data_IF_658014295604
#
_entry.id   IF_658014295604
#
_cell.length_a   1.000
_cell.length_b   1.000
_cell.length_c   1.000
_cell.angle_alpha   90.00
_cell.angle_beta   90.00
_cell.angle_gamma   90.00
#
_symmetry.space_group_name_H-M   'P 1'
#
loop_
_entity.id
_entity.type
_entity.pdbx_description
1 polymer ?
#
# COMPACT_ATOMS: atom_id res chain seq x y z
N UNK A 1 -7.52 -7.79 -31.90
CA UNK A 1 -7.63 -7.72 -30.70
C UNK A 1 -6.31 -8.52 -30.04
N UNK A 2 -5.80 -7.64 -29.14
CA UNK A 2 -4.77 -8.96 -28.24
C UNK A 2 -5.37 -9.90 -27.19
N UNK A 3 -6.21 -9.66 -26.50
CA UNK A 3 -7.25 -10.43 -25.64
C UNK A 3 -7.49 -11.68 -26.62
N UNK A 4 -7.73 -11.66 -27.65
CA UNK A 4 -8.22 -12.72 -28.34
C UNK A 4 -6.50 -13.82 -28.40
N UNK A 5 -5.62 -13.35 -28.71
CA UNK A 5 -4.35 -13.47 -28.78
C UNK A 5 -4.02 -14.58 -27.68
N UNK A 6 -4.25 -13.52 -26.39
CA UNK A 6 -4.15 -14.28 -25.05
C UNK A 6 -4.59 -15.16 -24.91
N UNK A 7 -5.53 -15.05 -25.07
CA UNK A 7 -7.07 -16.14 -24.74
C UNK A 7 -6.60 -17.51 -25.65
N UNK A 8 -5.96 -16.94 -27.25
CA UNK A 8 -5.69 -18.54 -27.72
C UNK A 8 -4.70 -19.26 -27.45
N UNK A 9 -3.72 -18.73 -26.50
CA UNK A 9 -2.49 -19.10 -26.25
C UNK A 9 -2.65 -19.57 -25.03
N UNK A 10 -3.70 -19.29 -24.43
CA UNK A 10 -3.92 -20.19 -22.69
C UNK A 10 -4.74 -21.24 -23.81
N UNK A 11 -5.87 -21.36 -24.31
CA UNK A 11 -6.90 -22.14 -24.68
C UNK A 11 -5.99 -23.49 -25.45
N UNK A 12 -4.99 -23.30 -26.05
CA UNK A 12 -4.05 -24.49 -26.41
C UNK A 12 -2.37 -24.44 -25.68
N UNK A 13 -3.00 -24.22 -24.14
CA UNK A 13 -2.02 -24.65 -23.65
C UNK A 13 -0.81 -24.14 -23.49
N UNK A 14 -0.35 -23.32 -24.54
CA UNK A 14 1.28 -22.51 -24.51
C UNK A 14 1.44 -21.23 -23.67
N UNK A 15 0.00 -20.98 -23.16
CA UNK A 15 0.13 -19.90 -22.06
C UNK A 15 -0.67 -20.14 -20.59
N UNK A 16 -0.37 -20.03 -19.46
CA UNK A 16 -0.41 -19.94 -18.12
C UNK A 16 -0.53 -19.23 -17.31
N UNK A 17 -1.13 -18.45 -16.67
CA UNK A 17 -1.85 -17.19 -16.51
C UNK A 17 -1.66 -17.78 -14.95
N UNK A 18 -0.48 -16.63 -13.72
CA UNK A 18 -0.63 -16.98 -11.77
C UNK A 18 -1.33 -15.42 -12.13
N UNK A 19 -2.45 -15.11 -11.22
CA UNK A 19 -2.86 -14.04 -10.82
C UNK A 19 -2.54 -13.70 -9.42
N UNK A 20 -2.11 -12.29 -9.36
CA UNK A 20 -1.94 -11.97 -7.96
C UNK A 20 -3.37 -10.76 -8.25
N UNK A 21 -4.15 -10.72 -7.54
CA UNK A 21 -4.68 -9.40 -7.25
C UNK A 21 -4.63 -8.82 -5.96
N UNK A 22 -4.72 -7.25 -5.70
CA UNK A 22 -4.73 -6.85 -4.11
C UNK A 22 -5.08 -5.34 -4.39
N UNK A 23 -4.97 -4.81 -3.13
CA UNK A 23 -5.28 -3.15 -3.01
C UNK A 23 -3.96 -2.51 -3.12
N UNK A 24 -3.56 -1.55 -3.15
CA UNK A 24 -1.73 -1.28 -2.94
C UNK A 24 -1.75 -1.29 -1.49
N UNK A 25 0.08 -1.47 -1.46
CA UNK A 25 0.67 -1.52 -0.04
C UNK A 25 -0.03 -2.61 0.85
N UNK A 26 -0.60 -4.10 0.48
CA UNK A 26 -0.22 -5.13 0.62
C UNK A 26 0.55 -6.38 0.45
N UNK A 27 1.75 -5.88 -0.11
CA UNK A 27 2.76 -6.66 -0.29
C UNK A 27 2.54 -7.50 -1.46
N UNK A 28 1.53 -7.24 -2.27
CA UNK A 28 1.84 -7.73 -3.95
C UNK A 28 3.28 -7.61 -4.40
N UNK A 29 3.91 -6.98 -4.88
CA UNK A 29 4.90 -7.14 -5.28
C UNK A 29 6.42 -7.53 -4.53
N UNK A 30 6.23 -7.97 -3.50
CA UNK A 30 6.60 -9.29 -2.86
C UNK A 30 6.49 -10.37 -2.95
N UNK A 31 5.24 -11.24 -3.40
CA UNK A 31 4.84 -11.79 -3.74
C UNK A 31 4.83 -12.30 -5.25
N UNK A 32 4.68 -11.27 -5.61
CA UNK A 32 4.91 -11.49 -7.53
C UNK A 32 6.42 -11.92 -7.43
N UNK A 33 7.39 -10.82 -6.79
CA UNK A 33 9.03 -11.51 -6.85
C UNK A 33 9.25 -12.62 -6.43
N UNK A 34 8.73 -13.45 -5.16
CA UNK A 34 8.80 -14.50 -4.75
C UNK A 34 8.25 -15.46 -6.01
N UNK A 35 7.04 -15.28 -6.68
CA UNK A 35 6.63 -16.61 -7.54
C UNK A 35 7.14 -16.46 -8.83
N UNK A 36 7.78 -14.97 -9.25
CA UNK A 36 8.60 -15.14 -10.30
C UNK A 36 9.85 -16.40 -10.00
N UNK A 37 10.19 -16.22 -8.89
CA UNK A 37 11.53 -17.29 -8.37
C UNK A 37 11.38 -18.97 -8.31
N UNK A 38 10.08 -19.38 -8.17
CA UNK A 38 9.75 -20.46 -8.92
C UNK A 38 10.36 -21.00 -10.40
N UNK A 39 11.13 -22.15 -10.09
CA UNK A 39 11.27 -23.08 -11.47
C UNK A 39 10.56 -23.15 -12.46
N UNK A 40 9.20 -23.15 -11.82
CA UNK A 40 7.99 -23.82 -12.89
C UNK A 40 7.63 -21.85 -13.79
N UNK A 41 7.96 -21.06 -13.11
CA UNK A 41 7.25 -19.85 -13.85
C UNK A 41 8.36 -18.88 -14.94
N UNK A 42 7.88 -18.57 -15.83
CA UNK A 42 9.08 -18.38 -17.26
C UNK A 42 9.44 -16.39 -16.48
N UNK A 43 7.97 -16.03 -16.60
CA UNK A 43 8.07 -14.79 -16.68
C UNK A 43 7.28 -14.13 -15.58
N UNK A 44 7.18 -12.59 -15.35
CA UNK A 44 6.53 -11.88 -14.50
C UNK A 44 6.25 -10.33 -15.56
N UNK A 45 4.44 -9.84 -14.62
CA UNK A 45 4.03 -8.95 -15.76
C UNK A 45 3.17 -7.98 -14.60
N UNK A 46 4.31 -6.99 -14.20
CA UNK A 46 3.82 -6.20 -13.18
C UNK A 46 2.71 -4.86 -13.90
N UNK A 47 1.57 -5.45 -13.37
CA UNK A 47 0.09 -4.29 -13.26
C UNK A 47 -0.08 -3.46 -14.94
N UNK A 48 0.20 -4.44 -15.93
CA UNK A 48 -0.45 -4.19 -17.10
C UNK A 48 -1.43 -3.42 -17.57
N UNK A 49 -2.85 -3.52 -16.50
CA UNK A 49 -3.70 -2.80 -16.63
C UNK A 49 -3.95 -1.22 -15.48
N UNK A 50 -2.53 -1.14 -15.18
CA UNK A 50 -2.08 0.31 -14.70
C UNK A 50 -3.03 1.91 -15.31
N UNK A 51 -3.36 1.72 -16.61
CA UNK A 51 -2.85 2.87 -17.30
C UNK A 51 -4.86 3.35 -17.37
N UNK A 52 -5.58 2.79 -16.76
CA UNK A 52 -7.15 3.67 -16.78
C UNK A 52 -7.05 5.12 -16.46
N UNK A 53 -6.06 5.24 -15.86
CA UNK A 53 -6.38 6.61 -15.56
C UNK A 53 -5.96 7.60 -16.31
N UNK A 54 -5.59 7.12 -17.33
CA UNK A 54 -5.75 8.45 -18.97
C UNK A 54 -7.21 7.85 -19.35
N UNK A 55 -7.65 9.25 -19.71
CA UNK A 55 -8.85 9.83 -20.29
C UNK A 55 -8.30 9.01 -21.62
N UNK A 56 -9.23 7.96 -22.36
CA UNK A 56 -9.64 6.95 -23.69
C UNK A 56 -8.37 5.51 -23.25
N UNK A 57 -7.91 5.36 -21.99
CA UNK A 57 -7.31 3.52 -21.98
C UNK A 57 -7.63 2.61 -22.33
N UNK A 58 -7.30 2.10 -23.31
CA UNK A 58 -8.22 0.46 -24.07
C UNK A 58 -7.67 -0.93 -23.58
N UNK A 59 -8.65 -1.20 -22.35
CA UNK A 59 -7.97 -2.35 -21.72
C UNK A 59 -7.45 -3.28 -22.65
N UNK A 60 -7.98 -3.85 -23.80
CA UNK A 60 -7.11 -4.31 -25.21
C UNK A 60 -5.50 -4.21 -24.77
N UNK A 61 -4.70 -3.01 -24.36
CA UNK A 61 -3.66 -2.74 -24.34
C UNK A 61 -2.97 -3.74 -22.84
N UNK A 62 -4.02 -3.97 -21.91
CA UNK A 62 -3.07 -4.68 -20.75
C UNK A 62 -2.77 -6.14 -21.53
N UNK A 63 -3.54 -6.88 -22.13
CA UNK A 63 -3.25 -7.80 -22.66
C UNK A 63 -2.60 -7.92 -23.58
N UNK A 64 -1.72 -6.67 -24.63
CA UNK A 64 -0.77 -6.19 -24.98
C UNK A 64 0.51 -6.39 -24.16
N UNK A 65 0.26 -6.07 -22.74
CA UNK A 65 1.35 -6.42 -22.34
C UNK A 65 1.93 -7.42 -21.61
N UNK A 66 1.00 -8.51 -21.22
CA UNK A 66 1.29 -9.97 -21.16
C UNK A 66 1.91 -10.34 -22.66
N UNK A 67 1.35 -10.03 -23.69
CA UNK A 67 2.41 -10.73 -24.72
C UNK A 67 3.43 -10.27 -25.06
N UNK A 68 3.72 -8.88 -24.74
CA UNK A 68 4.96 -8.22 -25.36
C UNK A 68 6.07 -8.77 -24.08
N UNK A 69 5.35 -9.47 -22.95
CA UNK A 69 6.26 -9.81 -22.06
C UNK A 69 6.91 -11.39 -22.15
N UNK A 70 6.34 -11.87 -23.30
CA UNK A 70 6.75 -13.56 -23.90
C UNK A 70 8.12 -13.05 -24.72
N UNK A 71 8.77 -13.97 -24.39
CA UNK A 71 9.82 -13.91 -25.33
C UNK A 71 9.53 -14.47 -26.96
N UNK A 72 10.64 -14.06 -27.91
CA UNK A 72 9.57 -14.44 -29.44
C UNK A 72 9.84 -15.98 -29.73
N UNK A 73 10.17 -16.60 -29.27
CA UNK A 73 10.44 -18.07 -29.20
C UNK A 73 9.09 -18.92 -28.75
N UNK A 74 7.89 -18.86 -29.09
CA UNK A 74 6.97 -18.98 -28.62
C UNK A 74 6.17 -20.75 -28.67
N UNK A 75 7.33 -21.60 -28.79
CA UNK A 75 6.78 -22.59 -28.83
C UNK A 75 7.09 -24.16 -27.36
N UNK A 76 7.59 -22.92 -26.52
CA UNK A 76 7.32 -23.46 -24.88
C UNK A 76 6.23 -22.93 -24.17
N UNK A 77 5.70 -24.01 -23.19
CA UNK A 77 4.92 -23.25 -22.38
C UNK A 77 5.52 -22.65 -21.28
N UNK A 78 5.09 -21.33 -21.64
CA UNK A 78 4.48 -20.31 -20.55
C UNK A 78 4.29 -20.31 -19.28
N UNK A 79 4.68 -20.11 -18.14
CA UNK A 79 4.08 -19.67 -16.93
C UNK A 79 4.32 -18.08 -16.72
N UNK A 80 3.15 -17.53 -16.68
CA UNK A 80 3.63 -15.72 -16.42
C UNK A 80 2.96 -15.86 -15.04
N UNK A 81 3.95 -15.16 -13.99
CA UNK A 81 3.03 -14.03 -12.74
C UNK A 81 2.38 -12.63 -13.31
N UNK A 82 1.45 -12.53 -12.89
CA UNK A 82 0.40 -11.30 -13.43
C UNK A 82 0.21 -10.73 -12.13
N UNK A 83 0.41 -9.74 -11.63
CA UNK A 83 0.06 -8.76 -11.00
C UNK A 83 -0.70 -7.50 -10.39
N UNK A 84 -1.49 -7.65 -10.68
CA UNK A 84 -2.97 -6.33 -10.77
C UNK A 84 -3.22 -5.49 -9.44
N UNK A 85 -3.67 -4.48 -9.54
CA UNK A 85 -4.74 -3.71 -8.33
C UNK A 85 -5.85 -3.53 -8.84
N UNK A 86 -6.83 -4.07 -7.60
CA UNK A 86 -8.05 -4.18 -7.57
C UNK A 86 -8.70 -2.84 -8.22
N UNK A 87 -8.73 -1.85 -8.46
CA UNK A 87 -9.26 -0.79 -8.82
C UNK A 87 -9.07 -0.77 -10.05
N UNK A 88 -8.15 -1.15 -10.73
CA UNK A 88 -7.57 -1.28 -12.13
C UNK A 88 -8.64 -2.17 -13.19
N UNK A 89 -9.19 -2.75 -12.41
CA UNK A 89 -9.88 -4.08 -13.12
C UNK A 89 -11.03 -4.01 -13.02
N UNK A 90 -11.69 -2.72 -12.16
CA UNK A 90 -12.86 -2.71 -11.71
C UNK A 90 -13.15 -1.61 -12.90
N UNK A 91 -12.87 -0.90 -13.74
CA UNK A 91 -13.31 -0.09 -14.56
C UNK A 91 -13.47 -1.20 -16.02
N UNK A 92 -14.46 -0.40 -16.43
CA UNK A 92 -15.17 -1.48 -17.29
C UNK A 92 -15.53 -2.95 -17.00
N UNK A 93 -15.23 -3.54 -15.40
CA UNK A 93 -15.48 -4.73 -15.25
C UNK A 93 -14.42 -5.91 -15.92
N UNK A 94 -12.91 -5.17 -16.28
CA UNK A 94 -11.89 -5.94 -17.06
C UNK A 94 -11.82 -7.49 -16.38
N UNK A 95 -12.06 -7.71 -14.97
CA UNK A 95 -11.72 -8.56 -14.53
C UNK A 95 -12.62 -9.83 -14.59
N UNK A 96 -13.41 -9.70 -14.73
CA UNK A 96 -14.46 -10.48 -16.02
C UNK A 96 -13.60 -11.50 -16.87
N UNK A 97 -13.20 -10.60 -18.12
CA UNK A 97 -12.48 -10.99 -18.82
C UNK A 97 -11.34 -11.74 -18.21
N UNK A 98 -10.78 -10.86 -17.53
CA UNK A 98 -9.42 -11.30 -17.11
C UNK A 98 -8.95 -12.48 -15.91
N UNK A 99 -10.02 -12.95 -15.90
CA UNK A 99 -10.27 -13.97 -14.56
C UNK A 99 -10.51 -15.07 -15.31
N UNK A 100 -11.74 -14.58 -16.98
CA UNK A 100 -11.73 -16.07 -18.26
C UNK A 100 -10.45 -16.67 -18.66
N UNK A 101 -9.32 -16.23 -18.55
CA UNK A 101 -8.17 -16.41 -18.92
C UNK A 101 -7.56 -17.35 -17.93
N UNK A 102 -7.74 -17.83 -16.21
CA UNK A 102 -6.89 -18.14 -15.50
C UNK A 102 -7.46 -19.39 -15.39
N UNK A 103 -6.76 -20.40 -15.29
CA UNK A 103 -7.16 -21.98 -15.25
C UNK A 103 -6.74 -22.17 -13.36
N UNK A 104 -5.61 -21.59 -12.90
CA UNK A 104 -5.50 -21.75 -11.56
C UNK A 104 -5.88 -20.89 -10.29
N UNK A 105 -5.82 -21.37 -9.30
CA UNK A 105 -6.53 -20.43 -8.35
C UNK A 105 -6.23 -18.58 -7.99
N UNK A 106 -7.17 -17.77 -8.61
CA UNK A 106 -6.28 -16.47 -8.37
C UNK A 106 -6.24 -15.96 -6.92
N UNK A 107 -4.70 -15.22 -6.58
CA UNK A 107 -4.53 -14.62 -5.41
C UNK A 107 -4.74 -13.56 -5.45
N UNK A 108 -6.04 -13.52 -4.37
CA UNK A 108 -6.43 -12.33 -3.80
C UNK A 108 -4.92 -11.50 -2.58
N UNK A 109 -4.66 -10.68 -2.50
CA UNK A 109 -3.77 -10.35 -1.34
C UNK A 109 -4.53 -9.39 -0.22
N UNK A 110 -4.32 -9.62 1.14
CA UNK A 110 -4.84 -8.86 2.54
C UNK A 110 -3.49 -8.30 3.20
N UNK A 111 -3.61 -7.31 3.86
CA UNK A 111 -2.87 -6.69 5.34
C UNK A 111 -4.01 -5.56 6.14
N UNK A 112 -3.39 -5.90 6.72
CA UNK A 112 -4.22 -4.91 8.18
C UNK A 112 -4.55 -2.92 7.13
N UNK A 113 -5.34 -2.77 7.24
CA UNK A 113 -5.79 -1.61 6.61
C UNK A 113 -5.21 0.04 6.99
N UNK A 114 -4.83 -0.30 8.02
CA UNK A 114 -4.13 0.65 8.85
C UNK A 114 -2.97 0.62 8.43
N UNK A 115 -1.80 -0.15 8.52
CA UNK A 115 -0.54 -0.11 7.77
C UNK A 115 -0.52 -0.01 6.55
N UNK A 116 -1.43 -0.29 5.67
CA UNK A 116 -1.86 -0.24 4.06
C UNK A 116 -1.89 1.24 4.03
N UNK A 117 -2.82 1.94 4.63
CA UNK A 117 -3.31 3.45 4.72
C UNK A 117 -1.53 4.31 5.22
N UNK A 118 -1.46 3.71 6.18
CA UNK A 118 0.16 4.95 6.64
C UNK A 118 0.98 4.87 5.75
N UNK A 119 1.48 3.53 4.88
CA UNK A 119 2.38 3.20 3.83
C UNK A 119 1.71 3.93 2.60
N UNK A 120 0.29 4.21 2.20
CA UNK A 120 -0.24 4.79 1.16
C UNK A 120 -0.01 6.68 1.34
N UNK A 121 -0.13 7.01 2.35
CA UNK A 121 0.16 8.38 2.73
C UNK A 121 1.24 8.65 2.95
N UNK A 122 2.63 7.57 3.10
CA UNK A 122 4.05 7.95 3.07
C UNK A 122 4.29 7.69 2.17
N UNK A 123 3.46 7.15 1.20
CA UNK A 123 4.09 7.18 -0.78
C UNK A 123 3.63 8.56 -1.26
N UNK A 124 2.49 9.32 -1.14
CA UNK A 124 2.08 10.75 -1.37
C UNK A 124 2.92 11.39 -1.00
N UNK A 125 2.99 11.62 0.46
CA UNK A 125 4.00 12.67 1.05
C UNK A 125 5.06 13.18 0.60
N UNK A 126 6.10 11.54 0.51
CA UNK A 126 7.42 11.18 -0.45
C UNK A 126 7.61 11.34 -1.60
N UNK A 127 6.60 11.58 -2.37
CA UNK A 127 6.39 11.52 -4.12
C UNK A 127 6.57 12.96 -4.24
N UNK A 128 5.80 14.27 -3.63
CA UNK A 128 5.37 15.32 -3.67
C UNK A 128 7.32 16.19 -3.91
N UNK A 129 7.97 16.07 -3.10
CA UNK A 129 9.12 17.25 -3.94
C UNK A 129 9.25 15.84 -4.71
N UNK A 130 9.30 15.60 -5.60
CA UNK A 130 10.00 14.58 -6.46
C UNK A 130 9.14 14.92 -7.98
N UNK A 131 8.19 15.18 -7.55
CA UNK A 131 6.99 15.07 -8.73
C UNK A 131 6.29 16.77 -9.04
N UNK A 132 6.56 17.88 -9.60
CA UNK A 132 6.49 18.51 -9.76
C UNK A 132 4.97 19.17 -10.12
N UNK A 133 4.13 19.37 -9.63
CA UNK A 133 2.00 19.60 -10.04
C UNK A 133 1.91 21.03 -9.90
N UNK A 134 0.95 22.27 -10.34
CA UNK A 134 0.88 23.12 -10.49
C UNK A 134 -0.70 22.94 -9.65
N UNK A 135 -1.55 21.92 -9.19
CA UNK A 135 -2.18 21.71 -7.74
C UNK A 135 -1.62 21.85 -6.68
N UNK A 136 -0.49 21.37 -6.40
CA UNK A 136 0.63 21.48 -5.14
C UNK A 136 0.82 22.91 -5.06
N UNK A 137 1.33 23.48 -6.09
CA UNK A 137 2.07 24.89 -5.81
C UNK A 137 1.07 25.76 -6.11
N UNK A 138 -0.53 26.05 -6.47
CA UNK A 138 -1.49 26.40 -6.48
C UNK A 138 -1.81 26.04 -5.02
N UNK A 139 -1.82 25.34 -4.32
CA UNK A 139 -2.67 25.44 -2.97
C UNK A 139 -1.62 25.91 -1.64
N UNK A 140 -0.57 25.98 -2.05
CA UNK A 140 0.45 26.64 -1.09
C UNK A 140 0.43 27.90 -1.36
N UNK A 141 0.49 28.70 -2.84
CA UNK A 141 0.60 29.75 -3.05
C UNK A 141 -1.03 30.79 -2.76
N UNK A 142 -2.14 29.71 -2.99
CA UNK A 142 -3.32 30.18 -2.17
C UNK A 142 -3.48 30.48 -1.28
N UNK A 143 -2.93 29.73 0.08
CA UNK A 143 -2.62 29.66 1.18
C UNK A 143 -1.57 31.35 1.67
N UNK A 144 -0.72 31.15 1.05
CA UNK A 144 0.13 32.55 1.08
C UNK A 144 -0.37 33.61 1.02
N UNK A 145 -1.48 33.55 0.06
CA UNK A 145 -2.53 34.38 -0.51
C UNK A 145 -3.30 35.00 0.47
N UNK A 146 -4.19 33.51 1.24
CA UNK A 146 -4.76 34.31 2.54
C UNK A 146 -4.06 34.76 3.74
N UNK A 147 -3.12 34.11 4.35
CA UNK A 147 -2.78 34.10 5.23
C UNK A 147 -1.67 35.87 4.90
N UNK A 148 -1.76 36.20 4.06
CA UNK A 148 -1.36 37.38 3.70
C UNK A 148 -2.80 39.33 3.11
N UNK A 149 -3.58 38.23 3.27
CA UNK A 149 -4.66 39.08 2.78
C UNK A 149 -5.08 39.81 1.75
N UNK A 150 -4.16 39.24 0.73
CA UNK A 150 -4.38 40.11 -0.90
C UNK A 150 -6.26 39.45 -1.61
N UNK A 151 -6.36 40.45 -1.97
CA UNK A 151 -7.76 40.48 -1.99
C UNK A 151 -8.07 40.56 -3.57
N UNK A 152 -7.00 40.35 -4.70
CA UNK A 152 -6.70 40.18 -5.72
C UNK A 152 -5.94 38.98 -6.24
N UNK A 153 -6.07 37.91 -5.42
CA UNK A 153 -5.14 36.77 -6.35
C UNK A 153 -5.47 36.21 -7.33
N UNK A 154 -4.63 36.28 -8.45
CA UNK A 154 -4.54 35.38 -9.61
C UNK A 154 -3.20 35.55 -10.60
N UNK A 155 -3.09 34.29 -10.11
CA UNK A 155 -1.81 33.36 -10.57
C UNK A 155 -0.90 33.40 -12.09
N UNK A 156 -1.97 33.94 -12.73
CA UNK A 156 -2.11 34.56 -14.56
C UNK A 156 -1.21 35.33 -14.49
N UNK A 157 -1.27 36.22 -13.52
CA UNK A 157 -0.76 37.98 -13.13
C UNK A 157 -0.06 38.13 -12.56
N UNK A 158 0.73 36.68 -11.86
CA UNK A 158 1.64 37.38 -10.55
C UNK A 158 2.90 37.51 -11.38
N UNK A 159 3.68 37.10 -12.27
CA UNK A 159 4.64 37.64 -12.92
C UNK A 159 5.12 38.79 -13.51
N UNK A 160 3.70 39.97 -13.17
CA UNK A 160 3.61 41.01 -13.49
C UNK A 160 3.23 42.24 -12.11
N UNK A 161 2.53 41.58 -11.45
CA UNK A 161 2.28 42.49 -10.06
C UNK A 161 3.31 42.20 -9.19
N UNK A 162 4.04 43.88 -8.90
CA UNK A 162 5.63 43.44 -8.14
C UNK A 162 5.06 43.61 -6.53
N UNK A 163 4.15 43.94 -6.55
CA UNK A 163 3.55 43.85 -4.54
C UNK A 163 3.05 42.20 -4.59
N UNK A 164 2.91 41.40 -5.04
CA UNK A 164 2.97 40.42 -4.98
C UNK A 164 4.14 39.28 -5.05
N UNK A 165 5.17 39.78 -6.20
CA UNK A 165 6.21 39.56 -6.18
C UNK A 165 7.31 39.63 -5.05
N UNK A 166 7.05 41.23 -4.49
CA UNK A 166 7.85 41.84 -3.06
C UNK A 166 7.62 40.53 -1.83
N UNK A 167 6.14 40.76 -2.02
CA UNK A 167 5.20 39.71 -0.92
C UNK A 167 6.17 37.99 -0.66
N UNK A 168 6.20 37.94 -1.78
CA UNK A 168 6.65 36.06 -2.00
C UNK A 168 8.24 35.79 -1.76
N UNK A 169 8.64 37.19 -2.15
CA UNK A 169 9.80 37.11 -1.95
C UNK A 169 10.36 37.38 -0.32
N UNK A 170 9.32 38.00 0.13
CA UNK A 170 9.65 38.14 1.82
C UNK A 170 9.22 36.67 2.44
N UNK A 171 8.66 36.14 1.81
CA UNK A 171 8.38 34.86 2.63
C UNK A 171 9.16 33.32 1.82
N UNK A 172 10.24 34.21 1.15
CA UNK A 172 11.48 33.46 1.43
C UNK A 172 11.68 32.53 0.03
N UNK A 173 10.56 32.66 -0.64
CA UNK A 173 10.61 32.71 -2.56
C UNK A 173 11.44 33.09 -3.44
N UNK A 174 12.35 32.99 -3.64
CA UNK A 174 13.44 33.73 -4.95
C UNK A 174 12.96 33.07 -5.76
N UNK A 175 13.32 34.45 -7.07
CA UNK A 175 13.51 34.08 -8.28
C UNK A 175 11.74 34.58 -8.89
N UNK A 176 10.82 34.95 -8.16
CA UNK A 176 9.42 34.55 -8.43
C UNK A 176 9.34 35.38 -9.32
N UNK A 177 9.68 36.32 -10.21
CA UNK A 177 9.10 37.56 -11.52
C UNK A 177 10.43 36.68 -12.63
N UNK A 178 11.06 35.68 -12.63
CA UNK A 178 11.29 34.54 -13.70
C UNK A 178 10.87 33.29 -13.74
N UNK A 179 10.04 32.55 -12.75
CA UNK A 179 9.50 31.56 -12.36
C UNK A 179 8.23 31.28 -12.94
N UNK A 180 7.49 30.74 -14.07
CA UNK A 180 5.76 30.61 -14.31
C UNK A 180 5.43 29.57 -13.08
N UNK A 181 4.55 30.41 -12.66
CA UNK A 181 3.98 29.81 -11.14
C UNK A 181 2.70 29.13 -11.53
N UNK A 182 2.34 29.08 -12.78
CA UNK A 182 0.83 28.34 -13.32
C UNK A 182 1.65 26.94 -13.44
N UNK A 183 2.86 26.52 -13.99
CA UNK A 183 3.73 25.69 -14.45
C UNK A 183 3.97 24.60 -13.76
N UNK A 184 4.31 23.82 -13.85
CA UNK A 184 4.74 22.38 -13.03
C UNK A 184 6.53 22.85 -12.89
N UNK A 185 6.74 23.44 -11.71
CA UNK A 185 8.33 23.92 -11.70
C UNK A 185 8.78 23.32 -10.00
N UNK A 186 10.17 22.45 -10.19
CA UNK A 186 10.07 21.88 -9.07
C UNK A 186 10.85 22.67 -7.56
N UNK A 187 11.51 23.37 -8.42
CA UNK A 187 12.60 24.25 -7.66
C UNK A 187 11.28 25.62 -7.09
N UNK A 188 10.32 25.91 -7.65
CA UNK A 188 9.01 26.51 -7.00
C UNK A 188 8.55 25.90 -6.03
N UNK A 189 8.47 24.28 -6.17
CA UNK A 189 7.30 23.48 -5.62
C UNK A 189 8.45 23.43 -4.24
N UNK A 190 9.77 23.25 -3.84
CA UNK A 190 10.46 22.67 -2.68
C UNK A 190 10.82 23.75 -2.19
N UNK A 191 10.88 25.26 -2.62
CA UNK A 191 11.05 26.45 -1.64
C UNK A 191 9.82 26.71 -1.23
N UNK A 192 7.46 26.15 -1.96
CA UNK A 192 6.69 26.19 -1.42
C UNK A 192 6.35 25.36 -0.01
N UNK A 193 7.00 24.22 -0.24
CA UNK A 193 7.23 22.95 0.98
C UNK A 193 7.81 23.46 1.63
N UNK A 194 9.12 24.19 1.71
CA UNK A 194 9.98 24.80 2.50
C UNK A 194 8.84 25.89 3.80
N UNK A 195 8.27 26.70 2.93
CA UNK A 195 7.50 27.34 3.52
C UNK A 195 6.35 27.03 4.71
N UNK A 196 5.93 26.01 3.96
CA UNK A 196 4.55 24.92 4.29
C UNK A 196 5.38 24.64 5.41
N UNK A 197 6.12 24.20 5.49
CA UNK A 197 6.90 23.46 6.66
C UNK A 197 7.75 24.58 7.72
N UNK A 198 7.90 25.37 7.57
CA UNK A 198 8.09 26.62 8.63
C UNK A 198 7.02 26.96 8.95
N UNK A 199 5.53 27.40 8.60
CA UNK A 199 4.12 27.81 8.93
C UNK A 199 4.22 26.72 9.79
N UNK A 200 4.12 24.99 9.65
CA UNK A 200 3.49 24.08 11.05
C UNK A 200 4.68 24.22 12.18
N UNK A 201 5.57 24.83 12.18
CA UNK A 201 7.43 25.02 13.01
C UNK A 201 7.96 24.24 12.71
N UNK A 202 8.67 23.34 11.58
CA UNK A 202 9.66 23.02 10.90
C UNK A 202 10.94 23.67 10.18
N UNK A 203 11.65 23.29 10.41
CA UNK A 203 12.94 23.79 9.38
C UNK A 203 12.79 24.05 7.88
N UNK A 204 12.46 22.61 7.71
CA UNK A 204 12.03 22.88 6.58
C UNK A 204 11.03 21.29 5.90
N UNK A 205 10.85 20.89 4.80
CA UNK A 205 9.95 20.00 4.46
C UNK A 205 10.64 18.50 4.66
N UNK A 206 11.28 18.32 4.48
CA UNK A 206 12.33 16.65 4.91
C UNK A 206 11.92 16.54 6.15
N UNK A 207 12.51 17.47 7.36
CA UNK A 207 12.16 17.39 8.64
C UNK A 207 11.10 17.52 9.20
N UNK A 208 10.17 18.40 8.53
CA UNK A 208 8.49 17.75 8.77
C UNK A 208 8.24 16.76 8.47
N UNK A 209 8.32 15.73 7.46
CA UNK A 209 7.82 14.81 6.69
C UNK A 209 8.51 13.40 7.62
N UNK A 210 10.20 13.56 8.16
CA UNK A 210 10.67 12.46 8.83
C UNK A 210 9.80 12.55 9.92
N UNK A 211 9.87 13.52 11.03
CA UNK A 211 9.08 13.71 12.05
C UNK A 211 7.74 13.04 12.26
N UNK A 212 6.64 13.66 11.20
CA UNK A 212 5.40 13.14 10.95
C UNK A 212 5.31 11.82 10.89
N UNK A 213 6.04 11.48 10.42
CA UNK A 213 6.34 9.67 9.62
C UNK A 213 6.76 8.94 10.78
N UNK A 214 7.91 9.09 11.38
CA UNK A 214 8.49 8.85 12.49
C UNK A 214 7.74 8.70 14.11
N UNK A 215 7.15 10.06 14.12
CA UNK A 215 5.83 9.85 15.20
C UNK A 215 3.82 9.46 15.40
N UNK A 216 3.98 8.79 13.93
CA UNK A 216 2.71 8.42 13.26
C UNK A 216 1.72 9.25 13.51
N UNK A 217 2.03 10.53 13.19
CA UNK A 217 1.28 11.76 13.66
C UNK A 217 0.46 12.26 12.36
N UNK A 218 -0.29 11.45 11.74
CA UNK A 218 -0.84 11.62 10.15
C UNK A 218 -1.66 12.72 10.05
N UNK A 219 -2.43 12.95 11.38
CA UNK A 219 -3.96 13.94 11.09
C UNK A 219 -3.52 15.12 10.49
N UNK A 220 -2.20 15.42 11.11
CA UNK A 220 -1.97 17.06 10.45
C UNK A 220 -1.32 16.98 8.99
N UNK A 221 -1.54 15.53 8.21
CA UNK A 221 -1.26 15.43 6.94
C UNK A 221 -2.44 15.73 6.55
N UNK A 222 -3.96 15.45 6.47
CA UNK A 222 -5.35 15.95 5.89
C UNK A 222 -5.27 17.29 4.85
N UNK A 223 -4.69 18.43 5.24
CA UNK A 223 -4.21 19.59 4.22
C UNK A 223 -3.26 18.67 3.05
N UNK A 224 -2.00 18.23 2.90
CA UNK A 224 -1.25 18.05 2.19
C UNK A 224 -1.67 16.85 1.44
N UNK A 225 -2.52 15.91 1.87
CA UNK A 225 -3.29 15.02 1.04
C UNK A 225 -4.58 15.46 0.19
N UNK A 226 -4.76 16.65 0.09
CA UNK A 226 -5.32 17.41 -0.30
C UNK A 226 -4.85 17.62 -1.84
N UNK A 227 -3.10 18.05 -1.94
CA UNK A 227 -2.58 18.35 -2.74
C UNK A 227 -2.72 17.47 -4.13
N UNK A 228 -2.59 15.87 -3.74
CA UNK A 228 -2.83 15.01 -4.41
C UNK A 228 -4.11 14.26 -3.94
N UNK A 229 -5.24 14.77 -3.55
CA UNK A 229 -6.83 14.19 -3.94
C UNK A 229 -6.92 13.14 -5.00
N UNK A 230 -6.41 13.46 -5.97
CA UNK A 230 -7.08 12.45 -6.89
C UNK A 230 -6.53 11.12 -6.75
N UNK A 231 -4.93 10.97 -6.62
CA UNK A 231 -4.54 9.59 -6.50
C UNK A 231 -4.82 9.05 -4.81
N UNK A 232 -5.05 10.05 -3.87
CA UNK A 232 -5.80 9.76 -2.75
C UNK A 232 -7.07 8.91 -2.67
N UNK A 233 -8.27 9.51 -3.69
CA UNK A 233 -9.34 9.06 -4.06
C UNK A 233 -9.21 7.64 -4.98
N UNK A 234 -8.42 7.88 -5.95
CA UNK A 234 -8.23 6.62 -6.87
C UNK A 234 -7.87 5.35 -5.92
N UNK A 235 -6.96 5.25 -5.06
CA UNK A 235 -7.10 4.23 -4.72
C UNK A 235 -7.85 4.29 -3.16
N UNK A 236 -8.95 4.40 -2.91
CA UNK A 236 -9.75 4.42 -2.25
C UNK A 236 -10.78 3.65 -2.07
N UNK A 237 -11.04 3.19 -3.60
CA UNK A 237 -12.05 1.90 -3.56
C UNK A 237 -11.62 0.59 -4.09
N UNK A 238 -10.31 0.64 -3.96
CA UNK A 238 -9.67 -0.55 -4.18
C UNK A 238 -9.87 -1.41 -3.07
N UNK A 239 -10.17 -1.62 -1.46
CA UNK A 239 -11.05 -2.64 -1.04
C UNK A 239 -12.50 -2.73 -1.36
N UNK A 240 -13.09 -2.27 -1.69
CA UNK A 240 -14.28 -2.40 -2.35
C UNK A 240 -13.98 -3.06 -3.50
N UNK A 241 -13.56 -3.08 -4.89
CA UNK A 241 -12.86 -2.98 -5.59
C UNK A 241 -12.71 -5.32 -5.74
N UNK A 242 -11.58 -5.07 -4.87
CA UNK A 242 -11.50 -6.41 -4.32
C UNK A 242 -12.44 -7.39 -3.81
N UNK A 243 -13.17 -6.88 -2.94
CA UNK A 243 -14.19 -7.33 -2.16
C UNK A 243 -15.41 -7.82 -3.51
N UNK A 244 -15.63 -6.92 -4.34
CA UNK A 244 -16.79 -7.10 -5.99
C UNK A 244 -15.72 -8.54 -6.14
N UNK A 245 -14.69 -8.60 -6.68
CA UNK A 245 -14.02 -9.12 -7.60
C UNK A 245 -14.04 -10.49 -6.83
N UNK A 246 -13.64 -10.88 -5.50
CA UNK A 246 -14.38 -12.27 -4.76
C UNK A 246 -15.78 -12.62 -4.91
N UNK A 247 -16.73 -11.68 -4.39
CA UNK A 247 -18.20 -12.33 -4.79
C UNK A 247 -17.95 -12.85 -5.82
N UNK A 248 -18.09 -12.09 -6.84
CA UNK A 248 -18.03 -12.39 -8.69
C UNK A 248 -17.17 -13.71 -8.35
N UNK A 249 -16.29 -14.32 -7.79
CA UNK A 249 -15.29 -15.41 -8.23
C UNK A 249 -16.33 -16.21 -7.67
N UNK A 250 -16.71 -15.66 -5.95
CA UNK A 250 -17.76 -17.19 -5.88
C UNK A 250 -19.16 -17.49 -6.10
N UNK A 251 -19.85 -16.57 -6.54
CA UNK A 251 -20.96 -16.30 -7.45
C UNK A 251 -20.68 -17.45 -9.05
N UNK A 252 -19.55 -17.14 -9.65
CA UNK A 252 -19.32 -17.93 -10.67
C UNK A 252 -18.25 -19.56 -10.28
N UNK A 253 -18.43 -20.04 -9.25
CA UNK A 253 -17.83 -20.68 -8.33
C UNK A 253 -16.46 -20.76 -8.78
N UNK A 254 -15.66 -19.63 -9.35
CA UNK A 254 -13.89 -20.48 -9.47
C UNK A 254 -13.46 -19.88 -8.40
N UNK A 255 -12.18 -21.00 -8.88
CA UNK A 255 -11.24 -21.11 -7.24
C UNK A 255 -10.48 -20.32 -6.66
N UNK A 256 -10.26 -19.40 -6.25
CA UNK A 256 -9.51 -18.31 -5.73
C UNK A 256 -8.49 -18.92 -4.17
N UNK A 257 -7.33 -17.74 -3.70
CA UNK A 257 -6.96 -17.81 -2.68
C UNK A 257 -6.86 -16.80 -1.91
N UNK A 258 -6.80 -16.53 -0.71
CA UNK A 258 -6.66 -15.31 0.32
C UNK A 258 -5.49 -15.50 0.91
N UNK A 259 -4.24 -14.23 0.68
CA UNK A 259 -3.07 -13.77 1.06
C UNK A 259 -2.98 -13.24 2.11
N UNK A 260 -2.80 -13.46 3.34
CA UNK A 260 -2.50 -11.91 4.00
C UNK A 260 -1.15 -12.22 4.28
N UNK A 261 -0.52 -10.68 3.93
CA UNK A 261 0.96 -10.16 4.14
C UNK A 261 1.25 -10.56 5.41
N UNK A 262 0.78 -10.26 6.52
CA UNK A 262 1.63 -10.46 7.76
C UNK A 262 1.78 -12.38 8.00
N UNK A 263 0.43 -12.44 7.42
CA UNK A 263 0.75 -13.92 8.11
C UNK A 263 1.76 -14.99 6.99
N UNK A 264 1.81 -14.58 5.93
CA UNK A 264 3.37 -14.96 4.79
C UNK A 264 4.25 -14.52 5.40
N UNK A 265 4.40 -13.35 6.02
CA UNK A 265 5.86 -12.89 6.72
C UNK A 265 6.12 -13.31 7.96
N UNK A 266 5.03 -13.82 8.78
CA UNK A 266 5.46 -14.41 9.97
C UNK A 266 6.15 -16.02 9.92
N UNK A 267 5.22 -16.72 8.50
CA UNK A 267 5.50 -18.01 8.51
C UNK A 267 5.82 -18.23 6.71
N UNK A 268 6.89 -17.62 6.43
CA UNK A 268 7.14 -17.62 4.64
C UNK A 268 7.08 -18.33 4.33
N UNK A 269 7.52 -19.53 4.27
CA UNK A 269 8.40 -21.22 4.02
C UNK A 269 6.65 -21.72 3.98
N UNK A 270 6.10 -22.08 5.03
CA UNK A 270 4.64 -22.62 5.00
C UNK A 270 3.44 -22.07 4.34
N UNK A 271 3.33 -20.90 3.93
CA UNK A 271 2.94 -19.94 3.46
C UNK A 271 3.26 -20.42 1.81
N UNK A 272 4.34 -20.01 1.36
CA UNK A 272 5.19 -20.23 0.22
C UNK A 272 4.96 -21.97 -0.53
N UNK A 273 5.07 -22.45 0.14
CA UNK A 273 4.36 -24.16 -0.23
C UNK A 273 3.21 -23.96 -0.41
N UNK A 274 2.06 -23.60 0.23
CA UNK A 274 0.75 -23.75 -0.01
C UNK A 274 0.40 -23.55 -0.64
N UNK A 275 0.73 -21.73 -1.30
CA UNK A 275 0.70 -21.29 -2.93
C UNK A 275 1.30 -22.43 -3.85
N UNK A 276 2.00 -22.89 -3.33
CA UNK A 276 2.94 -23.47 -4.57
C UNK A 276 2.01 -24.92 -4.86
N UNK A 277 1.73 -25.71 -4.13
CA UNK A 277 0.80 -26.43 -4.14
C UNK A 277 -0.54 -26.73 -4.54
N UNK A 278 -0.93 -25.43 -4.48
CA UNK A 278 -2.34 -25.10 -4.69
C UNK A 278 -2.22 -24.20 -6.02
N UNK A 279 -1.42 -23.86 -6.64
CA UNK A 279 -0.33 -23.29 -7.77
C UNK A 279 -0.23 -23.98 -8.83
N UNK A 280 0.11 -25.31 -9.02
CA UNK A 280 1.11 -26.79 -9.41
C UNK A 280 2.45 -25.91 -9.76
N UNK A 281 2.76 -24.99 -8.81
CA UNK A 281 4.37 -24.92 -9.62
C UNK A 281 5.55 -25.18 -8.20
N UNK A 282 6.84 -25.66 -8.85
CA UNK A 282 7.76 -25.86 -7.58
C UNK A 282 8.04 -24.79 -6.69
N UNK A 283 8.06 -25.40 -5.47
CA UNK A 283 8.93 -24.71 -4.52
C UNK A 283 10.56 -24.74 -4.70
N UNK A 284 10.91 -23.19 -4.60
CA UNK A 284 12.16 -23.45 -4.49
C UNK A 284 12.48 -22.22 -2.82
N UNK A 285 13.89 -22.50 -2.52
CA UNK A 285 14.03 -21.46 -1.30
C UNK A 285 14.52 -20.19 -1.38
N UNK A 286 14.61 -20.10 -3.14
CA UNK A 286 14.71 -18.72 -3.91
C UNK A 286 13.56 -17.87 -3.58
N UNK A 287 12.47 -18.85 -3.18
CA UNK A 287 11.01 -17.23 -3.33
C UNK A 287 11.14 -17.34 -1.89
N UNK A 288 12.01 -17.22 -0.84
CA UNK A 288 11.69 -17.30 0.79
C UNK A 288 13.16 -15.90 1.10
N UNK A 289 14.28 -16.81 0.45
CA UNK A 289 15.79 -16.09 0.85
C UNK A 289 16.63 -16.01 -0.88
N UNK A 290 16.47 -14.66 -0.85
CA UNK A 290 17.75 -14.52 -1.97
C UNK A 290 18.75 -13.44 -1.59
N UNK A 291 19.53 -13.17 -2.53
CA UNK A 291 21.09 -12.56 -2.90
C UNK A 291 20.18 -10.61 -2.45
N UNK A 292 20.99 -10.16 -1.71
CA UNK A 292 20.87 -8.79 -2.01
C UNK A 292 20.75 -8.10 -3.70
N UNK A 293 19.96 -7.14 -3.78
CA UNK A 293 19.61 -6.93 -5.59
C UNK A 293 19.47 -7.76 -6.24
N UNK A 294 18.73 -9.11 -6.22
CA UNK A 294 18.24 -9.76 -6.92
C UNK A 294 16.93 -10.17 -7.01
N UNK A 295 16.52 -9.24 -6.91
CA UNK A 295 15.02 -8.39 -7.05
C UNK A 295 15.57 -7.26 -7.98
N UNK A 296 15.22 -7.33 -9.26
CA UNK A 296 15.18 -6.46 -10.70
C UNK A 296 13.77 -5.80 -10.56
N UNK A 297 13.38 -4.20 -10.51
CA UNK A 297 12.85 -3.40 -10.85
C UNK A 297 12.29 -2.81 -11.79
N UNK A 298 11.15 -2.85 -12.64
CA UNK A 298 10.92 -2.35 -13.58
C UNK A 298 11.17 -1.00 -13.97
N UNK A 299 11.29 -0.66 -15.43
CA UNK A 299 11.88 0.70 -16.23
C UNK A 299 10.72 1.76 -15.10
N UNK A 300 9.18 1.27 -15.10
CA UNK A 300 8.28 1.93 -13.96
C UNK A 300 8.97 2.37 -12.72
N UNK A 301 8.92 1.20 -11.87
CA UNK A 301 9.76 1.44 -10.70
C UNK A 301 10.63 1.84 -10.62
N UNK A 302 11.47 1.75 -11.24
CA UNK A 302 12.65 2.62 -11.35
C UNK A 302 12.97 3.86 -11.25
N UNK A 303 11.98 4.89 -11.55
CA UNK A 303 11.73 6.07 -11.67
C UNK A 303 11.87 6.81 -10.50
N UNK A 304 12.51 7.98 -10.52
CA UNK A 304 12.67 8.87 -8.98
C UNK A 304 11.40 8.60 -7.91
N UNK A 305 10.66 9.23 -8.29
CA UNK A 305 9.46 9.10 -7.76
C UNK A 305 8.87 7.75 -7.10
N UNK A 306 8.95 7.01 -8.06
CA UNK A 306 8.55 4.92 -7.93
C UNK A 306 9.79 4.18 -7.15
N UNK A 307 10.93 4.65 -7.76
CA UNK A 307 11.85 3.52 -6.44
C UNK A 307 12.15 3.56 -4.98
N UNK A 308 11.75 4.98 -4.43
CA UNK A 308 11.83 4.92 -3.21
C UNK A 308 10.83 3.76 -2.20
N UNK A 309 9.78 3.23 -2.85
CA UNK A 309 8.36 2.56 -2.35
C UNK A 309 9.04 0.89 -2.58
N UNK A 310 10.30 0.57 -3.26
CA UNK A 310 10.83 -0.48 -3.88
C UNK A 310 11.61 -1.04 -2.66
N UNK A 311 12.61 0.37 -2.47
CA UNK A 311 13.36 0.06 -1.92
C UNK A 311 13.73 -0.93 -1.24
N UNK A 312 13.21 -0.90 0.11
CA UNK A 312 12.90 -2.07 0.99
C UNK A 312 13.21 -3.45 0.28
N UNK A 313 12.45 -3.38 -0.74
CA UNK A 313 12.21 -5.32 -1.48
C UNK A 313 13.27 -5.33 -2.25
N UNK A 314 14.04 -4.38 -2.77
CA UNK A 314 14.76 -4.22 -4.23
C UNK A 314 16.48 -4.65 -2.81
N UNK A 315 16.42 -4.24 -1.82
CA UNK A 315 17.74 -4.21 -0.88
C UNK A 315 17.67 -5.85 -0.14
N UNK A 316 16.36 -6.49 0.17
CA UNK A 316 15.64 -7.48 0.89
C UNK A 316 16.60 -8.59 0.62
N UNK A 317 17.18 -9.19 1.41
CA UNK A 317 17.42 -10.55 1.19
C UNK A 317 17.18 -12.41 1.48
N UNK A 318 15.45 -11.73 1.57
CA UNK A 318 14.16 -12.47 1.71
C UNK A 318 12.85 -12.10 2.18
N UNK A 319 11.61 -12.76 2.51
CA UNK A 319 10.94 -12.31 3.39
C UNK A 319 10.97 -12.16 4.84
N UNK A 320 11.08 -10.56 4.88
CA UNK A 320 11.32 -9.86 6.00
C UNK A 320 10.20 -10.34 7.37
N UNK A 321 10.33 -10.44 8.48
CA UNK A 321 9.20 -10.31 9.43
C UNK A 321 8.63 -8.85 9.47
N UNK A 322 7.20 -8.91 10.30
CA UNK A 322 6.44 -7.50 9.71
C UNK A 322 7.02 -7.13 11.16
N UNK A 323 7.54 -5.76 10.99
CA UNK A 323 8.04 -5.42 12.12
C UNK A 323 7.64 -3.94 12.27
N UNK A 324 6.45 -3.61 11.05
CA UNK A 324 5.45 -2.63 11.17
C UNK A 324 4.93 -2.43 12.68
N UNK A 325 4.63 -1.07 13.41
CA UNK A 325 3.97 -0.92 14.53
C UNK A 325 2.55 -0.12 13.85
N UNK A 326 1.43 -0.94 13.74
CA UNK A 326 -0.11 -0.63 13.68
C UNK A 326 -0.10 1.03 14.23
N UNK A 327 -0.65 1.75 13.14
CA UNK A 327 -1.02 3.27 14.09
C UNK A 327 -2.20 3.14 14.25
N UNK A 328 -2.84 3.80 14.85
CA UNK A 328 -4.38 3.86 15.68
C UNK A 328 -5.25 4.88 14.38
N UNK A 329 -6.63 4.41 14.76
CA UNK A 329 -7.38 5.20 13.60
C UNK A 329 -7.44 6.27 14.18
N UNK A 330 -7.47 6.79 14.92
CA UNK A 330 -7.24 8.41 15.75
C UNK A 330 -5.82 8.87 14.79
N UNK A 331 -4.92 8.41 14.21
CA UNK A 331 -3.39 8.57 14.50
C UNK A 331 -3.48 9.12 12.40
N UNK A 332 -4.82 9.21 11.83
CA UNK A 332 -5.33 9.33 10.07
C UNK A 332 -6.12 10.85 10.31
N UNK A 333 -5.85 11.04 9.25
CA UNK A 333 -7.24 12.69 9.15
C UNK A 333 -8.47 11.82 8.58
N UNK A 334 -9.32 12.34 8.83
CA UNK A 334 -10.47 12.20 8.65
C UNK A 334 -11.41 11.56 7.35
N UNK A 335 -10.44 11.94 6.20
CA UNK A 335 -11.45 11.36 5.07
C UNK A 335 -10.43 9.53 5.06
N UNK A 336 -9.16 9.97 5.27
CA UNK A 336 -8.43 8.15 5.74
C UNK A 336 -9.23 7.28 6.34
N UNK A 337 -9.84 7.93 7.81
CA UNK A 337 -10.49 7.33 8.54
C UNK A 337 -12.18 6.61 8.54
N UNK A 338 -12.84 7.78 7.78
CA UNK A 338 -13.77 7.57 6.87
C UNK A 338 -13.86 6.01 5.97
N UNK A 339 -12.20 6.30 5.55
CA UNK A 339 -12.39 4.64 3.59
C UNK A 339 -11.93 3.85 5.30
N UNK A 340 -10.98 4.11 5.87
CA UNK A 340 -10.83 2.80 6.65
C UNK A 340 -11.81 2.32 7.66
N UNK A 341 -12.59 2.80 8.09
CA UNK A 341 -14.43 2.09 8.88
C UNK A 341 -15.23 1.81 8.11
N UNK A 342 -15.42 2.61 6.71
CA UNK A 342 -16.64 2.70 5.94
C UNK A 342 -16.30 1.17 4.99
N UNK A 343 -15.79 0.65 4.66
CA UNK A 343 -14.76 -0.04 3.48
C UNK A 343 -13.58 -0.67 3.95
N UNK A 344 -12.05 -0.22 4.12
CA UNK A 344 -11.22 -1.06 4.24
C UNK A 344 -11.53 -2.27 5.32
N UNK A 345 -11.66 -1.85 6.50
CA UNK A 345 -11.70 -2.92 7.96
C UNK A 345 -12.57 -3.54 7.63
N UNK A 346 -13.95 -3.47 7.52
CA UNK A 346 -14.69 -4.49 7.50
C UNK A 346 -14.39 -5.51 6.11
N UNK A 347 -14.13 -4.90 4.99
CA UNK A 347 -13.96 -6.23 3.72
C UNK A 347 -12.22 -6.87 4.15
N UNK A 348 -11.65 -6.23 5.26
CA UNK A 348 -10.38 -7.11 5.24
C UNK A 348 -10.69 -8.14 6.53
N UNK A 349 -11.80 -7.66 7.29
CA UNK A 349 -12.41 -8.56 8.18
C UNK A 349 -12.64 -9.57 7.37
N UNK A 350 -13.93 -9.60 6.92
CA UNK A 350 -14.73 -10.68 6.08
C UNK A 350 -13.79 -11.71 5.13
N UNK A 351 -12.64 -11.19 4.28
CA UNK A 351 -11.71 -11.94 3.71
C UNK A 351 -10.96 -12.78 4.38
N UNK A 352 -10.88 -12.07 5.80
CA UNK A 352 -9.38 -13.07 6.71
C UNK A 352 -10.54 -13.82 7.42
N UNK A 353 -11.80 -13.73 7.18
CA UNK A 353 -12.73 -14.85 8.06
C UNK A 353 -12.49 -15.87 6.99
N UNK A 354 -12.55 -15.62 5.35
CA UNK A 354 -12.99 -16.11 4.31
C UNK A 354 -11.65 -17.89 4.24
N UNK A 355 -12.81 -18.97 3.72
CA UNK A 355 -12.57 -20.29 4.14
C UNK A 355 -11.35 -20.48 3.22
N UNK A 356 -10.86 -19.47 1.85
CA UNK A 356 -9.90 -19.82 1.21
C UNK A 356 -8.48 -19.41 1.36
N UNK A 357 -8.97 -18.29 2.57
CA UNK A 357 -7.39 -17.99 3.12
C UNK A 357 -6.53 -19.24 3.39
N UNK A 358 -5.21 -18.36 2.39
CA UNK A 358 -3.83 -19.77 3.17
C UNK A 358 -3.51 -19.61 4.57
N UNK A 359 -3.79 -20.34 5.31
CA UNK A 359 -3.93 -19.78 7.15
C UNK A 359 -1.67 -20.39 7.61
N UNK A 360 -1.01 -19.72 8.17
CA UNK A 360 -0.01 -20.27 8.72
C UNK A 360 0.09 -21.67 9.53
N UNK A 361 1.39 -21.60 10.06
CA UNK A 361 1.53 -22.50 11.31
C UNK A 361 0.20 -21.96 11.98
N UNK A 362 0.14 -23.27 13.53
CA UNK A 362 -0.77 -22.71 14.86
C UNK A 362 0.02 -21.98 15.77
N UNK A 363 1.25 -21.76 15.75
CA UNK A 363 2.58 -21.35 17.31
C UNK A 363 2.69 -19.75 16.16
N UNK A 364 2.25 -18.98 15.39
CA UNK A 364 2.18 -17.76 14.77
C UNK A 364 2.84 -16.89 15.81
N UNK A 365 1.76 -16.61 16.84
CA UNK A 365 1.44 -15.60 17.93
C UNK A 365 2.67 -16.20 18.96
N UNK A 366 3.49 -16.91 19.20
CA UNK A 366 4.48 -17.45 20.16
C UNK A 366 5.57 -17.00 19.71
N UNK A 367 5.93 -16.75 18.07
CA UNK A 367 7.22 -16.80 17.30
C UNK A 367 7.25 -14.78 17.91
N UNK A 368 8.63 -15.02 18.33
CA UNK A 368 9.00 -13.42 18.88
C UNK A 368 10.44 -13.52 17.14
N UNK A 369 10.19 -12.00 17.11
CA UNK A 369 11.54 -11.25 16.63
C UNK A 369 11.92 -10.31 17.08
N UNK A 370 13.06 -9.66 16.42
CA UNK A 370 13.65 -8.06 16.73
C UNK A 370 12.88 -7.28 16.13
N UNK A 371 12.79 -6.33 17.26
CA UNK A 371 12.16 -4.77 16.64
C UNK A 371 13.31 -4.02 16.83
N UNK A 372 13.67 -3.21 16.30
CA UNK A 372 14.19 -1.78 15.75
C UNK A 372 13.60 -0.90 16.66
N UNK A 373 14.16 -0.16 18.04
CA UNK A 373 13.52 0.89 18.31
C UNK A 373 13.92 2.08 18.02
N UNK A 374 13.91 3.56 17.38
CA UNK A 374 14.61 4.87 18.00
C UNK A 374 14.47 5.04 19.68
N UNK A 375 15.68 5.48 20.44
CA UNK A 375 15.27 5.99 21.79
C UNK A 375 14.00 6.93 21.81
N UNK A 376 13.69 8.03 20.53
CA UNK A 376 12.61 9.05 20.30
C UNK A 376 11.58 8.53 20.53
N UNK A 377 11.07 7.21 19.96
CA UNK A 377 9.61 6.25 20.00
C UNK A 377 9.57 5.26 21.13
N UNK A 378 10.98 5.14 21.88
CA UNK A 378 10.56 4.69 22.84
C UNK A 378 9.58 4.62 23.99
N UNK A 379 9.46 5.45 24.33
CA UNK A 379 7.95 6.33 24.96
C UNK A 379 6.94 5.98 24.70
N UNK A 380 6.70 6.24 23.42
CA UNK A 380 5.11 6.18 23.02
C UNK A 380 4.95 4.38 23.10
N UNK A 381 5.94 3.54 22.82
CA UNK A 381 5.86 1.97 22.39
C UNK A 381 5.66 1.60 23.78
N UNK A 382 6.34 1.64 24.84
CA UNK A 382 5.73 1.85 26.41
C UNK A 382 4.54 2.13 26.65
N UNK A 383 3.85 3.33 26.36
CA UNK A 383 2.70 4.02 26.35
C UNK A 383 1.58 3.53 25.56
N UNK A 384 2.04 2.54 24.37
CA UNK A 384 1.24 1.58 23.56
C UNK A 384 1.25 0.06 24.14
N UNK A 385 1.81 -0.16 25.28
CA UNK A 385 1.99 -1.48 25.94
C UNK A 385 2.58 -2.36 24.83
N UNK A 386 3.23 -2.07 23.82
CA UNK A 386 4.66 -2.95 23.07
C UNK A 386 5.81 -2.92 23.74
N UNK A 387 6.51 -2.07 24.29
CA UNK A 387 7.12 -2.62 25.22
C UNK A 387 7.13 -2.31 27.04
N UNK A 388 7.70 -3.27 27.15
CA UNK A 388 7.80 -3.51 28.94
C UNK A 388 7.97 -2.04 29.64
N UNK A 389 7.29 -1.53 30.70
CA UNK A 389 7.20 -0.71 31.43
C UNK A 389 8.83 -0.08 31.89
N UNK A 390 9.98 -0.76 32.08
CA UNK A 390 11.00 -0.70 32.41
C UNK A 390 11.97 -0.63 31.62
N UNK A 391 11.61 -0.54 30.60
CA UNK A 391 12.26 -0.96 29.34
C UNK A 391 13.72 0.46 29.09
N UNK A 392 15.07 -0.26 29.17
CA UNK A 392 16.44 0.26 29.43
C UNK A 392 16.06 0.91 27.55
N UNK A 393 16.43 1.95 27.59
CA UNK A 393 16.33 2.81 26.10
C UNK A 393 18.03 2.80 25.61
N UNK A 394 18.60 2.25 26.42
CA UNK A 394 19.88 1.81 25.98
C UNK A 394 20.14 0.72 24.44
N UNK A 395 19.01 -0.40 24.53
CA UNK A 395 18.99 -1.38 23.57
C UNK A 395 18.13 -0.79 22.51
N UNK A 396 18.62 -0.75 21.51
CA UNK A 396 18.21 -0.55 20.03
C UNK A 396 16.97 -1.81 19.26
N UNK A 397 17.43 -2.74 19.89
CA UNK A 397 16.39 -3.75 19.32
C UNK A 397 15.37 -4.63 20.75
N UNK A 398 14.35 -5.19 20.40
CA UNK A 398 13.75 -5.84 21.28
C UNK A 398 13.12 -6.41 20.90
N UNK A 399 12.80 -7.98 21.39
CA UNK A 399 12.11 -9.26 20.97
C UNK A 399 10.34 -9.00 21.59
N UNK A 400 9.57 -8.59 20.43
CA UNK A 400 8.26 -8.79 20.37
C UNK A 400 7.61 -10.14 19.48
N UNK A 401 6.25 -9.82 20.28
CA UNK A 401 5.22 -11.12 19.30
C UNK A 401 3.93 -10.25 18.07
N UNK A 402 3.97 -10.49 17.52
CA UNK A 402 2.80 -10.25 16.45
C UNK A 402 1.60 -9.53 17.31
N UNK A 403 1.21 -10.14 18.17
CA UNK A 403 0.23 -9.45 19.35
C UNK A 403 0.37 -8.28 19.90
N UNK A 404 1.53 -8.10 19.99
CA UNK A 404 2.30 -6.68 20.85
C UNK A 404 2.88 -5.18 19.64
N UNK A 405 2.16 -5.62 18.28
CA UNK A 405 2.73 -5.13 17.36
C UNK A 405 1.39 -4.52 16.46
N UNK A 406 0.93 -5.05 16.47
CA UNK A 406 -0.06 -5.62 15.41
C UNK A 406 -1.71 -6.21 15.59
N UNK A 407 -2.34 -5.47 16.98
CA UNK A 407 -3.64 -6.09 17.33
C UNK A 407 -4.47 -6.12 16.63
N UNK A 408 -4.74 -5.55 15.39
CA UNK A 408 -6.14 -5.64 14.72
C UNK A 408 -5.67 -7.01 13.81
N UNK A 409 -4.55 -6.98 13.37
CA UNK A 409 -4.49 -8.46 12.57
C UNK A 409 -4.86 -9.64 13.62
N UNK A 410 -4.18 -9.34 15.15
CA UNK A 410 -4.03 -10.29 16.13
C UNK A 410 -5.47 -10.64 16.46
N UNK A 411 -6.04 -9.64 16.84
CA UNK A 411 -7.57 -9.86 17.24
C UNK A 411 -8.66 -10.31 16.38
N UNK A 412 -8.40 -10.41 15.01
CA UNK A 412 -9.19 -10.69 14.01
C UNK A 412 -9.26 -12.30 13.70
N UNK A 413 -7.57 -12.81 13.97
CA UNK A 413 -6.92 -13.97 13.87
C UNK A 413 -7.61 -14.98 14.71
N UNK A 414 -7.07 -14.30 15.62
CA UNK A 414 -7.14 -15.25 17.44
C UNK A 414 -8.15 -14.11 17.74
N UNK A 415 -9.65 -14.87 18.17
CA UNK A 415 -10.65 -13.61 18.10
C UNK A 415 -10.70 -13.79 19.84
N UNK A 416 -10.08 -14.98 20.55
CA UNK A 416 -9.94 -15.49 21.90
C UNK A 416 -9.00 -14.24 22.98
N UNK A 417 -8.17 -13.15 21.97
CA UNK A 417 -7.09 -12.75 22.55
C UNK A 417 -8.37 -11.49 22.92
N UNK A 418 -9.89 -11.13 22.44
CA UNK A 418 -10.43 -10.09 22.54
C UNK A 418 -11.09 -10.68 24.18
N UNK A 419 -11.23 -11.89 24.59
CA UNK A 419 -11.48 -11.89 25.89
C UNK A 419 -10.83 -12.52 27.20
N UNK A 420 -9.34 -11.74 26.75
CA UNK A 420 -8.62 -12.29 27.35
C UNK A 420 -8.04 -10.62 28.15
N UNK A 421 -8.77 -10.25 29.37
CA UNK A 421 -8.35 -8.88 30.36
C UNK A 421 -7.02 -8.36 30.02
N UNK A 422 -6.11 -9.45 30.28
CA UNK A 422 -4.68 -9.30 30.37
C UNK A 422 -4.16 -8.49 28.97
N UNK A 423 -4.50 -9.39 28.15
CA UNK A 423 -4.37 -8.72 26.28
C UNK A 423 -4.82 -7.39 26.36
N UNK A 424 -6.28 -7.02 26.88
CA UNK A 424 -6.68 -5.77 26.91
C UNK A 424 -6.58 -4.81 27.18
N UNK A 425 -5.88 -4.74 28.60
CA UNK A 425 -5.74 -4.10 29.39
C UNK A 425 -4.38 -3.47 28.71
N UNK A 426 -3.85 -4.54 28.46
CA UNK A 426 -2.04 -3.95 28.01
C UNK A 426 -2.17 -3.56 26.30
N UNK A 427 -3.35 -3.90 25.70
CA UNK A 427 -3.34 -3.32 24.04
C UNK A 427 -4.40 -1.71 24.63
N UNK A 428 -4.77 -0.89 25.56
CA UNK A 428 -5.71 -0.12 26.30
C UNK A 428 -5.37 0.91 25.20
N UNK A 429 -4.19 1.21 24.63
CA UNK A 429 -3.91 2.70 23.15
C UNK A 429 -4.43 1.69 22.23
N UNK A 430 -4.36 0.93 21.82
CA UNK A 430 -5.51 0.85 20.79
C UNK A 430 -7.16 0.70 20.99
N UNK A 431 -7.64 1.04 21.79
CA UNK A 431 -9.27 0.82 22.67
C UNK A 431 -9.99 1.03 21.68
N UNK A 432 -9.67 2.33 20.67
CA UNK A 432 -11.14 2.32 19.44
C UNK A 432 -10.98 1.69 18.19
N UNK A 433 -9.68 1.23 18.27
CA UNK A 433 -9.68 -0.23 17.39
C UNK A 433 -10.22 -1.77 17.79
N UNK A 434 -9.86 -1.86 19.02
CA UNK A 434 -10.03 -2.55 19.45
C UNK A 434 -12.01 -2.75 19.20
N UNK A 435 -12.29 -2.24 19.88
CA UNK A 435 -14.18 -1.82 19.51
C UNK A 435 -14.48 -1.94 17.98
N UNK A 436 -13.74 -1.20 17.55
CA UNK A 436 -14.14 -1.62 16.02
C UNK A 436 -14.17 -2.92 15.39
N UNK A 437 -13.00 -3.57 15.80
CA UNK A 437 -13.49 -5.08 15.49
C UNK A 437 -14.36 -6.09 16.62
N UNK A 438 -14.46 -5.54 17.46
CA UNK A 438 -15.32 -6.30 18.38
C UNK A 438 -17.03 -6.07 17.33
N UNK A 439 -17.14 -4.52 17.49
CA UNK A 439 -18.10 -4.19 16.21
C UNK A 439 -18.44 -5.31 14.94
N UNK A 440 -17.41 -5.35 14.08
CA UNK A 440 -17.38 -6.38 13.13
C UNK A 440 -17.74 -7.54 13.68
N UNK A 441 -17.44 -8.18 14.86
CA UNK A 441 -18.03 -9.48 14.87
C UNK A 441 -19.11 -9.87 15.57
N UNK A 442 -19.56 -8.74 16.13
CA UNK A 442 -20.83 -8.58 16.76
C UNK A 442 -22.10 -8.54 15.14
N UNK A 443 -21.55 -7.86 14.30
CA UNK A 443 -22.27 -7.91 12.72
C UNK A 443 -22.47 -8.82 12.35
N UNK A 444 -21.51 -9.79 12.23
CA UNK A 444 -21.67 -11.16 10.77
C UNK A 444 -22.38 -12.02 11.78
N UNK A 445 -22.01 -11.98 13.48
CA UNK A 445 -22.60 -13.37 14.37
C UNK A 445 -24.71 -13.13 14.35
N UNK A 446 -24.85 -11.72 14.21
CA UNK A 446 -26.11 -11.09 14.04
C UNK A 446 -26.38 -11.64 12.33
N UNK A 447 -25.79 -11.53 11.36
CA UNK A 447 -26.13 -11.80 10.18
C UNK A 447 -26.49 -13.71 9.77
N UNK A 448 -25.93 -14.06 10.95
CA UNK A 448 -26.20 -15.87 10.59
C UNK A 448 -27.16 -16.16 11.17
N UNK A 449 -28.01 -15.48 12.52
CA UNK A 449 -29.16 -15.72 12.78
C UNK A 449 -30.55 -15.35 12.32
N UNK A 450 -30.45 -14.58 11.41
CA UNK A 450 -31.49 -15.13 10.35
C UNK A 450 -31.74 -15.11 9.59
#
# INVERSE_FOLDING_TARGET
MYFEKVKQLVDSGNLELLMIIAPPRTGSTLLESSLAMSPSVNFKVNEPFMRPVQDGFESDLGYKGILDSLESDSNNKNKVVVKEMSYWLNTNEEYKRLFSLVTEPILFLIRNPLLSMESRINKIIQSIPIKAKVSTQKYILDMIARDTKVEQWNLSKVSSDQKVIQLLEGEGIKNVSSIPLDQPNLDLQHQLLNYYARRKGYTDWDIFIKETAWVQEYSTLGEILSFSRQNFTSEASDWKSLHTEVEYLDTQRLPYLIVDSTELRLCPETIIHRICDRLGIKFATSMIHWKEGKIQLDEDQMKPQNIIWHKNLANSRGIQPPVEICPRLNDFPPLAKECLKETDLPVYFSLSGNPNRIRGDKDIFSTRFSLSVSPKLGSKYISAGILPKNTLMDSKEFSVRIQDIDPIFSSIIKMGLLSDINYVNKMSYYKDELIEVLHLIDSETKVDLD
#
